data_IF_533065987731
#
_entry.id   IF_533065987731
#
_cell.length_a   1.000
_cell.length_b   1.000
_cell.length_c   1.000
_cell.angle_alpha   90.00
_cell.angle_beta   90.00
_cell.angle_gamma   90.00
#
_symmetry.space_group_name_H-M   'P 1'
#
loop_
_entity.id
_entity.type
_entity.pdbx_description
1 polymer ?
#
# COMPACT_ATOMS: atom_id res chain seq x y z
N UNK A 1 -0.38 -0.69 2.85
CA UNK A 1 -0.70 -1.77 2.74
C UNK A 1 -1.14 -2.11 1.64
N UNK A 2 0.05 -3.63 1.25
CA UNK A 2 -0.01 -4.18 -0.01
C UNK A 2 0.08 -3.20 -1.44
N UNK A 3 0.70 -1.84 -0.65
CA UNK A 3 0.93 -1.21 -1.78
C UNK A 3 -0.42 -0.51 -2.44
N UNK A 4 -1.35 -0.62 -2.32
CA UNK A 4 -2.51 -0.48 -2.12
C UNK A 4 -3.59 0.68 -1.58
N UNK A 5 -3.39 0.68 0.18
CA UNK A 5 -3.76 1.31 1.01
C UNK A 5 -3.36 1.94 1.84
N UNK A 6 -2.89 3.06 2.69
CA UNK A 6 -2.76 3.54 3.74
C UNK A 6 -3.74 4.27 5.12
N UNK A 7 -2.69 3.39 6.51
CA UNK A 7 -3.62 3.86 7.31
C UNK A 7 -3.24 5.00 7.71
N UNK A 8 -4.76 5.58 7.77
CA UNK A 8 -4.81 7.20 8.16
C UNK A 8 -5.58 8.12 7.21
N UNK A 9 -5.84 6.97 6.07
CA UNK A 9 -6.17 7.64 4.77
C UNK A 9 -7.43 7.12 3.94
N UNK A 10 -8.37 7.30 4.92
CA UNK A 10 -9.64 6.14 4.60
C UNK A 10 -10.32 6.44 3.31
N UNK A 11 -10.60 5.35 2.61
CA UNK A 11 -11.10 5.28 1.26
C UNK A 11 -9.73 6.10 -0.05
N UNK A 12 -8.83 5.85 0.42
CA UNK A 12 -7.50 6.17 -0.58
C UNK A 12 -7.29 4.97 -1.21
N UNK A 13 -6.98 4.66 -1.97
CA UNK A 13 -6.64 3.78 -2.69
C UNK A 13 -5.57 4.20 -3.80
N UNK A 14 -3.84 3.36 -3.96
CA UNK A 14 -3.03 3.69 -4.75
C UNK A 14 -3.10 2.89 -5.55
N UNK A 15 -2.83 3.53 -7.13
CA UNK A 15 -2.40 1.86 -8.12
C UNK A 15 -0.49 2.27 -8.21
N UNK A 16 0.08 0.93 -8.13
CA UNK A 16 1.97 1.47 -7.94
C UNK A 16 1.90 1.93 -6.89
N UNK A 17 1.67 1.52 -5.85
CA UNK A 17 2.21 2.45 -4.43
C UNK A 17 3.43 1.33 -3.96
N UNK A 18 3.72 1.87 -2.40
CA UNK A 18 4.86 1.19 -2.44
C UNK A 18 5.21 -0.69 -2.20
N UNK A 19 5.97 -1.05 -2.49
CA UNK A 19 6.42 -2.48 -3.16
C UNK A 19 5.51 -3.23 -3.65
N UNK A 20 5.20 -2.62 -5.13
CA UNK A 20 4.78 -3.08 -5.91
C UNK A 20 5.13 -3.08 -7.58
N UNK A 21 6.36 -2.48 -7.46
CA UNK A 21 7.46 -2.74 -8.70
C UNK A 21 8.09 -3.69 -8.76
N UNK A 22 8.40 -4.51 -10.06
CA UNK A 22 8.95 -5.54 -10.30
C UNK A 22 10.07 -5.47 -11.82
N UNK A 23 11.55 -5.45 -11.28
CA UNK A 23 12.20 -5.50 -12.95
C UNK A 23 12.16 -6.50 -13.47
N UNK A 24 11.23 -7.59 -13.40
CA UNK A 24 11.82 -8.80 -14.05
C UNK A 24 10.68 -9.18 -15.12
N UNK A 25 9.36 -8.82 -14.70
CA UNK A 25 8.34 -8.93 -14.60
C UNK A 25 7.29 -8.22 -15.64
N UNK A 26 5.82 -8.39 -16.11
CA UNK A 26 4.66 -7.46 -16.35
C UNK A 26 3.92 -6.50 -14.89
N UNK A 27 4.66 -5.01 -15.14
CA UNK A 27 3.80 -4.14 -14.50
C UNK A 27 2.35 -4.07 -14.82
N UNK A 28 1.81 -4.60 -15.61
CA UNK A 28 0.39 -4.51 -16.12
C UNK A 28 -0.20 -5.60 -15.29
N UNK A 29 0.20 -6.32 -15.33
CA UNK A 29 -0.02 -7.72 -14.20
C UNK A 29 -0.72 -7.61 -12.82
N UNK A 30 0.59 -6.57 -11.91
CA UNK A 30 0.70 -6.08 -10.93
C UNK A 30 -0.59 -4.77 -10.61
N UNK A 31 -1.09 -4.08 -11.55
CA UNK A 31 -1.71 -3.20 -12.18
C UNK A 31 -3.46 -3.35 -12.02
N UNK A 32 -2.99 -4.64 -12.76
CA UNK A 32 -4.69 -5.46 -12.75
C UNK A 32 -4.92 -6.54 -11.64
N UNK A 33 -3.51 -7.04 -10.93
CA UNK A 33 -4.16 -7.10 -9.68
C UNK A 33 -4.51 -6.13 -8.32
N UNK A 34 -4.26 -4.77 -8.79
CA UNK A 34 -4.42 -3.90 -7.68
C UNK A 34 -6.09 -3.42 -7.85
N UNK A 35 -5.27 -3.26 -9.27
CA UNK A 35 -7.56 -3.07 -9.63
C UNK A 35 -8.35 -4.10 -9.16
N UNK A 36 -8.42 -5.21 -9.39
CA UNK A 36 -9.10 -5.92 -8.82
C UNK A 36 -9.40 -6.04 -7.32
N UNK A 37 -8.13 -6.00 -6.18
CA UNK A 37 -8.64 -5.61 -5.01
C UNK A 37 -9.25 -4.37 -4.69
N UNK A 38 -8.83 -3.36 -5.11
CA UNK A 38 -9.97 -2.04 -5.31
C UNK A 38 -11.15 -2.13 -5.61
N UNK A 39 -11.67 -3.12 -6.66
CA UNK A 39 -13.12 -3.37 -6.66
C UNK A 39 -13.42 -4.10 -5.36
N UNK A 40 -12.86 -4.90 -4.88
CA UNK A 40 -13.23 -6.29 -3.92
C UNK A 40 -13.51 -5.19 -2.80
N UNK A 41 -12.79 -3.86 -2.21
CA UNK A 41 -12.90 -2.88 -1.04
C UNK A 41 -13.90 -2.33 -1.35
N UNK A 42 -14.28 -1.97 -3.02
CA UNK A 42 -15.35 -0.62 -3.11
C UNK A 42 -16.71 -1.44 -2.89
N UNK A 43 -16.68 -3.10 -3.32
CA UNK A 43 -17.70 -4.13 -3.12
C UNK A 43 -18.03 -4.06 -1.49
N UNK A 44 -17.16 -4.49 -0.67
CA UNK A 44 -17.06 -4.46 0.76
C UNK A 44 -17.50 -3.21 1.16
N UNK A 45 -17.72 -1.89 0.57
CA UNK A 45 -17.86 -0.98 1.25
C UNK A 45 -19.35 -0.65 1.15
N UNK A 46 -19.76 -0.81 -0.78
CA UNK A 46 -20.82 -0.90 -1.02
C UNK A 46 -22.40 -1.84 -0.39
N UNK A 47 -21.54 -2.96 0.48
CA UNK A 47 -22.47 -3.61 1.62
C UNK A 47 -22.32 -2.67 3.20
N UNK A 48 -21.65 -1.70 3.06
CA UNK A 48 -22.26 -1.17 4.27
C UNK A 48 -22.13 0.16 3.82
N UNK A 49 -23.40 0.80 3.56
CA UNK A 49 -23.68 2.23 3.02
C UNK A 49 -22.92 3.49 3.94
N UNK A 50 -22.63 4.44 4.09
CA UNK A 50 -22.12 5.42 4.81
C UNK A 50 -21.09 5.29 5.74
N UNK A 51 -20.15 4.18 5.12
CA UNK A 51 -18.89 3.83 5.97
C UNK A 51 -17.79 4.41 5.14
N UNK A 52 -16.43 4.39 5.45
CA UNK A 52 -15.17 4.49 5.19
C UNK A 52 -14.29 3.39 5.55
N UNK A 53 -13.78 2.90 5.15
CA UNK A 53 -12.65 1.55 5.18
C UNK A 53 -10.82 2.20 5.55
N UNK A 54 -10.34 2.23 6.93
CA UNK A 54 -8.88 2.28 6.80
C UNK A 54 -8.43 0.60 7.39
N UNK A 55 -7.46 0.72 6.90
CA UNK A 55 -6.13 -0.41 6.90
C UNK A 55 -5.79 -0.08 8.46
N UNK A 56 -5.58 -1.09 9.34
CA UNK A 56 -5.68 -1.06 10.44
C UNK A 56 -3.80 -1.00 10.29
N UNK A 57 -3.53 -0.27 11.53
CA UNK A 57 -1.90 0.37 11.71
C UNK A 57 -1.08 -1.00 11.82
N UNK A 58 -1.80 -2.06 12.50
CA UNK A 58 -0.85 -3.14 13.08
C UNK A 58 -0.87 -4.00 11.69
N UNK A 59 -1.34 -4.14 10.80
CA UNK A 59 -1.74 -4.98 9.50
C UNK A 59 -0.78 -4.31 8.39
N UNK A 60 -0.97 -2.91 8.70
CA UNK A 60 0.10 -2.62 7.64
C UNK A 60 1.39 -2.80 7.91
N UNK A 61 1.58 -2.08 9.13
CA UNK A 61 3.22 -2.67 9.64
C UNK A 61 4.05 -3.85 9.87
N UNK A 62 3.08 -5.09 9.96
CA UNK A 62 3.09 -6.32 10.10
C UNK A 62 3.33 -6.91 8.12
N UNK A 63 2.39 -5.98 7.48
CA UNK A 63 2.89 -6.84 6.32
C UNK A 63 4.00 -5.95 5.76
N UNK A 64 5.07 -4.65 5.97
CA UNK A 64 5.64 -3.83 5.94
C UNK A 64 7.09 -4.87 6.00
N UNK A 65 7.24 -4.86 7.69
CA UNK A 65 8.25 -5.83 7.65
C UNK A 65 7.88 -6.97 7.42
N UNK A 66 7.15 -8.10 7.10
CA UNK A 66 7.24 -9.01 6.08
C UNK A 66 7.92 -8.92 5.26
N UNK A 67 7.23 -8.03 4.07
CA UNK A 67 7.71 -7.75 2.96
C UNK A 67 9.11 -7.16 2.86
N UNK A 68 9.55 -6.56 3.62
CA UNK A 68 11.23 -6.20 4.13
C UNK A 68 12.10 -7.25 4.58
N UNK A 69 11.64 -7.80 5.30
CA UNK A 69 12.59 -8.98 5.51
C UNK A 69 12.53 -10.18 4.39
N UNK A 70 11.78 -10.40 3.37
CA UNK A 70 12.17 -11.04 1.97
C UNK A 70 13.13 -10.14 1.63
N UNK A 71 13.27 -8.99 0.88
CA UNK A 71 13.40 -8.61 0.36
C UNK A 71 15.13 -8.80 0.71
N UNK A 72 15.19 -8.30 2.36
CA UNK A 72 16.57 -9.20 2.79
C UNK A 72 17.81 -9.92 2.06
N UNK A 73 17.18 -11.10 1.62
CA UNK A 73 17.16 -11.89 1.38
C UNK A 73 17.38 -12.08 -0.60
N UNK A 74 16.83 -10.87 -1.09
CA UNK A 74 16.97 -11.04 -2.37
C UNK A 74 18.31 -10.38 -3.28
N UNK A 75 18.42 -10.58 -4.63
CA UNK A 75 19.07 -10.09 -5.34
C UNK A 75 19.09 -8.25 -5.31
N UNK A 76 18.41 -7.84 -4.84
CA UNK A 76 18.31 -6.44 -4.33
C UNK A 76 18.95 -5.52 -3.39
N UNK A 77 19.47 -6.67 -2.46
CA UNK A 77 20.11 -6.05 -1.77
C UNK A 77 21.96 -6.62 -1.37
N UNK A 78 22.19 -7.39 -2.69
CA UNK A 78 23.03 -8.37 -3.00
C UNK A 78 24.15 -7.09 -3.22
N UNK A 79 24.93 -6.47 -2.99
CA UNK A 79 25.97 -5.36 -3.27
C UNK A 79 25.64 -4.55 -3.89
N UNK A 80 26.44 -3.24 -4.03
CA UNK A 80 26.66 -2.09 -4.56
C UNK A 80 25.11 -0.73 -4.06
N UNK A 81 25.57 0.50 -3.66
CA UNK A 81 24.14 1.37 -3.55
C UNK A 81 23.22 0.80 -4.36
N UNK A 82 22.08 0.36 -4.08
CA UNK A 82 21.22 0.03 -4.88
C UNK A 82 19.74 1.80 -5.08
N UNK A 83 19.43 1.70 -6.02
CA UNK A 83 18.48 3.10 -6.28
C UNK A 83 17.24 2.59 -5.64
N UNK A 84 17.03 1.29 -4.89
CA UNK A 84 16.14 1.25 -4.18
C UNK A 84 16.09 1.28 -3.02
N UNK A 85 16.96 1.98 -2.37
CA UNK A 85 16.92 1.72 -0.97
C UNK A 85 17.01 3.34 -0.48
N UNK A 86 16.20 3.66 0.69
CA UNK A 86 15.81 4.65 1.42
C UNK A 86 16.88 4.78 2.50
N UNK A 87 17.35 6.29 3.10
CA UNK A 87 18.13 6.46 4.03
C UNK A 87 18.79 5.62 5.12
N UNK A 88 17.05 4.15 5.09
CA UNK A 88 16.85 3.81 6.42
C UNK A 88 17.68 2.24 5.80
N UNK A 89 18.38 1.98 4.62
CA UNK A 89 18.19 0.84 4.43
C UNK A 89 17.35 0.08 3.95
N UNK A 90 15.91 0.80 3.85
CA UNK A 90 14.42 -0.13 3.51
C UNK A 90 14.21 0.04 1.70
N UNK A 91 14.03 -0.78 1.61
CA UNK A 91 13.23 -0.89 0.27
C UNK A 91 12.36 -0.89 -0.37
N UNK A 92 11.63 0.60 -0.61
CA UNK A 92 10.13 0.81 -0.32
C UNK A 92 9.62 0.56 -1.68
N UNK A 93 10.44 0.44 -2.87
CA UNK A 93 9.87 0.32 -4.40
C UNK A 93 9.45 -1.19 -4.88
N UNK A 94 10.56 -2.28 -4.64
CA UNK A 94 10.14 -3.32 -5.23
C UNK A 94 9.51 -4.55 -4.34
N UNK A 95 8.81 -5.37 -5.24
CA UNK A 95 8.15 -6.51 -4.51
C UNK A 95 9.24 -7.78 -4.18
N UNK A 96 9.32 -8.54 -3.34
CA UNK A 96 10.06 -9.50 -3.00
C UNK A 96 9.99 -10.52 -3.93
N UNK A 97 8.77 -10.90 -4.57
CA UNK A 97 8.68 -12.60 -5.50
C UNK A 97 7.75 -11.89 -6.86
N UNK A 98 7.58 -13.66 -7.41
CA UNK A 98 7.22 -13.32 -8.54
C UNK A 98 5.55 -12.81 -8.61
N UNK A 99 5.32 -11.96 -9.69
CA UNK A 99 3.95 -11.32 -9.89
C UNK A 99 2.31 -12.23 -9.43
N UNK A 100 3.04 -13.45 -9.60
CA UNK A 100 1.62 -14.70 -9.28
C UNK A 100 1.42 -14.89 -7.53
N UNK A 101 2.59 -14.04 -6.85
CA UNK A 101 2.61 -14.48 -5.39
C UNK A 101 1.91 -13.45 -5.06
N UNK A 102 2.28 -11.73 -5.17
CA UNK A 102 1.57 -10.88 -5.53
C UNK A 102 -0.02 -10.54 -5.77
N UNK A 103 -0.70 -11.53 -7.18
CA UNK A 103 -1.99 -11.64 -7.71
C UNK A 103 -2.59 -12.68 -6.34
N UNK A 104 -2.08 -13.74 -5.92
CA UNK A 104 -1.94 -14.60 -4.26
C UNK A 104 -2.85 -13.54 -3.44
N UNK A 105 -1.73 -12.73 -2.77
CA UNK A 105 -2.45 -11.83 -1.54
C UNK A 105 -2.54 -10.85 -1.88
N UNK A 106 -3.10 -10.09 -3.16
CA UNK A 106 -4.10 -9.35 -3.40
C UNK A 106 -5.46 -9.68 -4.27
N UNK A 107 -5.70 -11.32 -4.10
CA UNK A 107 -6.80 -12.14 -4.62
C UNK A 107 -7.97 -11.66 -4.13
N UNK A 108 -8.06 -11.55 -2.59
CA UNK A 108 -9.05 -11.58 -1.38
C UNK A 108 -9.16 -10.17 -0.60
N UNK A 109 -10.21 -9.51 -0.35
CA UNK A 109 -10.22 -8.28 0.85
C UNK A 109 -10.64 -9.12 1.72
N UNK A 110 -9.68 -9.35 2.90
CA UNK A 110 -10.25 -9.72 4.32
C UNK A 110 -10.72 -8.32 4.86
N UNK A 111 -11.92 -8.30 5.58
CA UNK A 111 -12.69 -7.10 5.95
C UNK A 111 -11.65 -6.93 7.25
N UNK A 112 -11.26 -7.94 8.52
CA UNK A 112 -10.89 -8.07 9.27
C UNK A 112 -9.06 -6.93 9.61
N UNK A 113 -8.88 -7.28 8.51
CA UNK A 113 -7.98 -6.39 7.96
C UNK A 113 -7.92 -4.81 8.36
N UNK A 114 -9.60 -4.52 8.01
CA UNK A 114 -9.63 -2.56 8.05
C UNK A 114 -10.84 -2.37 9.58
N UNK A 115 -10.90 -1.26 9.28
CA UNK A 115 -11.65 -0.74 10.47
C UNK A 115 -12.27 0.35 9.85
N UNK A 116 -13.94 -0.18 9.41
CA UNK A 116 -14.97 1.14 9.16
C UNK A 116 -15.53 1.88 10.14
N UNK A 117 -15.33 3.11 9.43
CA UNK A 117 -15.19 4.23 9.85
C UNK A 117 -16.71 4.67 10.00
N UNK A 118 -17.44 5.38 10.75
CA UNK A 118 -18.98 5.95 10.55
C UNK A 118 -18.70 7.24 10.34
N UNK A 119 -19.87 8.05 9.51
CA UNK A 119 -19.64 9.50 8.70
C UNK A 119 -19.62 10.70 10.20
N UNK A 120 -20.09 10.01 11.23
CA UNK A 120 -19.89 10.59 12.17
C UNK A 120 -18.33 11.19 12.79
N UNK A 121 -17.77 10.21 12.54
CA UNK A 121 -16.32 10.69 12.72
C UNK A 121 -15.41 11.00 11.83
N UNK A 122 -15.72 11.43 10.62
CA UNK A 122 -15.48 12.20 9.80
C UNK A 122 -14.85 14.00 9.85
N UNK A 123 -15.64 14.28 10.62
CA UNK A 123 -14.84 15.69 11.26
C UNK A 123 -13.50 15.71 11.65
N UNK A 124 -13.36 15.14 12.09
CA UNK A 124 -11.36 14.78 12.85
C UNK A 124 -10.82 14.91 11.88
N UNK A 125 -10.96 14.34 10.70
CA UNK A 125 -10.25 14.10 9.53
C UNK A 125 -10.75 16.00 8.49
N UNK A 126 -11.29 16.73 9.00
CA UNK A 126 -11.05 18.10 8.46
C UNK A 126 -9.63 18.52 8.09
N UNK A 127 -9.55 19.09 6.73
CA UNK A 127 -8.56 19.59 6.05
C UNK A 127 -7.48 20.70 6.60
N UNK A 128 -7.84 20.67 8.01
CA UNK A 128 -7.03 22.01 9.10
C UNK A 128 -5.83 21.07 9.37
N UNK A 129 -5.42 19.87 8.70
CA UNK A 129 -3.89 19.15 9.14
C UNK A 129 -3.35 19.03 8.13
N UNK A 130 -3.64 19.82 6.93
CA UNK A 130 -2.79 19.62 5.81
C UNK A 130 -1.76 20.53 6.05
N UNK A 131 -0.61 20.10 6.29
CA UNK A 131 0.80 20.11 6.82
C UNK A 131 0.92 21.19 5.61
N UNK A 132 1.57 22.41 5.57
CA UNK A 132 2.29 23.37 4.39
C UNK A 132 3.16 22.41 3.92
N UNK A 133 3.11 21.37 2.82
CA UNK A 133 4.02 20.86 2.06
C UNK A 133 4.60 21.91 1.05
N UNK A 134 5.21 22.95 1.64
CA UNK A 134 6.28 23.94 1.08
C UNK A 134 6.74 23.31 0.48
N UNK A 135 6.89 22.80 -1.43
CA UNK A 135 7.59 22.31 -2.09
C UNK A 135 9.08 23.12 -1.92
N UNK A 136 10.20 22.40 -1.91
CA UNK A 136 11.27 23.33 -2.43
C UNK A 136 11.16 23.65 -3.82
N UNK A 137 12.22 25.38 -3.50
CA UNK A 137 12.17 25.82 -5.06
C UNK A 137 13.50 25.54 -5.63
N UNK A 138 13.17 24.31 -6.40
CA UNK A 138 14.00 24.52 -7.38
C UNK A 138 14.97 25.59 -7.97
N UNK A 139 15.43 26.15 -7.53
CA UNK A 139 16.89 27.00 -8.03
C UNK A 139 18.22 26.35 -9.60
#
# INVERSE_FOLDING_TARGET
YKGITVSGFPNLFMLYGPNTNLAHNSIVYMLESQVRYVLGCINTLSATPGTAMDVKPDRLRTFSEGVQTKLKDSVWESGCHSWYLDSDGKNPVNWHGFTFTYRKATREVNPDDYEFLQPSVWPLFAPSRLVHLTAPAYS
#
